data_IF_194881309779
#
_entry.id   IF_194881309779
#
_cell.length_a   1.000
_cell.length_b   1.000
_cell.length_c   1.000
_cell.angle_alpha   90.00
_cell.angle_beta   90.00
_cell.angle_gamma   90.00
#
_symmetry.space_group_name_H-M   'P 1'
#
loop_
_entity.id
_entity.type
_entity.pdbx_description
1 polymer ?
#
# COMPACT_ATOMS: atom_id res chain seq x y z
N UNK A 1 -6.04 -8.65 -5.97
CA UNK A 1 -4.46 -9.37 -5.59
C UNK A 1 -5.02 -10.28 -4.12
N UNK A 2 -4.31 -11.20 -3.97
CA UNK A 2 -4.40 -12.19 -3.44
C UNK A 2 -2.68 -12.47 -2.53
N UNK A 3 -2.68 -13.17 -1.28
CA UNK A 3 -1.38 -13.13 -1.17
C UNK A 3 -0.28 -13.74 -1.71
N UNK A 4 -0.50 -14.46 -2.20
CA UNK A 4 0.35 -15.30 -3.30
C UNK A 4 1.07 -14.54 -4.48
N UNK A 5 -0.37 -13.66 -5.03
CA UNK A 5 -0.07 -12.44 -6.05
C UNK A 5 0.99 -11.24 -5.48
N UNK A 6 0.81 -10.90 -4.45
CA UNK A 6 1.61 -10.31 -3.85
C UNK A 6 3.23 -10.63 -3.91
N UNK A 7 3.28 -12.29 -3.49
CA UNK A 7 4.31 -12.32 -2.77
C UNK A 7 5.25 -12.87 -4.81
N UNK A 8 4.56 -13.13 -5.63
CA UNK A 8 5.16 -13.04 -6.44
C UNK A 8 5.30 -11.60 -7.37
N UNK A 9 4.39 -10.98 -7.04
CA UNK A 9 4.77 -9.12 -7.18
C UNK A 9 6.21 -8.78 -6.96
N UNK A 10 5.92 -8.66 -5.35
CA UNK A 10 7.74 -8.68 -5.12
C UNK A 10 8.58 -9.22 -5.76
N UNK A 11 8.68 -10.63 -6.04
CA UNK A 11 9.89 -11.20 -6.86
C UNK A 11 10.03 -10.55 -8.22
N UNK A 12 8.23 -10.52 -8.75
CA UNK A 12 8.69 -9.97 -10.39
C UNK A 12 9.40 -8.37 -10.16
N UNK A 13 8.72 -7.44 -9.47
CA UNK A 13 9.67 -5.97 -9.21
C UNK A 13 10.81 -6.14 -9.08
N UNK A 14 11.61 -6.81 -8.17
CA UNK A 14 12.37 -6.75 -7.78
C UNK A 14 13.67 -7.01 -8.78
N UNK A 15 13.54 -8.29 -9.42
CA UNK A 15 13.52 -9.25 -10.88
C UNK A 15 13.97 -7.57 -11.77
N UNK A 16 12.59 -7.45 -12.01
CA UNK A 16 13.01 -5.85 -12.92
C UNK A 16 13.78 -4.71 -13.03
N UNK A 17 13.89 -4.33 -11.65
CA UNK A 17 14.69 -3.61 -10.91
C UNK A 17 15.92 -3.79 -10.65
N UNK A 18 16.33 -5.17 -10.80
CA UNK A 18 17.47 -5.63 -10.37
C UNK A 18 17.98 -5.12 -8.58
N UNK A 19 16.97 -5.12 -7.64
CA UNK A 19 17.07 -5.26 -6.70
C UNK A 19 17.21 -6.31 -6.05
N UNK A 20 17.35 -6.26 -4.20
CA UNK A 20 17.33 -7.46 -3.41
C UNK A 20 16.00 -7.16 -2.87
N UNK A 21 15.24 -5.90 -2.72
CA UNK A 21 13.63 -5.25 -2.02
C UNK A 21 13.16 -4.20 -2.66
N UNK A 22 11.89 -4.38 -2.25
CA UNK A 22 11.20 -3.16 -2.61
C UNK A 22 10.05 -2.60 -1.26
N UNK A 23 9.32 -1.71 -1.43
CA UNK A 23 8.36 -1.18 -0.52
C UNK A 23 7.11 -1.21 -1.80
N UNK A 24 6.03 -1.67 -0.40
CA UNK A 24 4.59 -1.57 -1.34
C UNK A 24 3.79 -0.90 -0.54
N UNK A 25 2.98 -0.14 -1.30
CA UNK A 25 2.33 1.26 -0.48
C UNK A 25 0.98 1.26 -0.71
N UNK A 26 0.53 0.76 -1.59
CA UNK A 26 -0.85 1.06 -1.80
C UNK A 26 -1.97 -0.13 -1.27
N UNK A 27 -3.03 -0.27 -1.86
CA UNK A 27 -4.24 -1.05 -0.87
C UNK A 27 -3.43 -2.39 -0.93
N UNK A 28 -3.20 -3.26 -1.23
CA UNK A 28 -2.52 -4.69 -1.37
C UNK A 28 -1.44 -4.86 -0.51
N UNK A 29 -0.60 -3.73 0.30
CA UNK A 29 0.20 -4.10 1.49
C UNK A 29 -0.55 -4.33 2.56
N UNK A 30 -2.06 -4.48 2.80
CA UNK A 30 -3.15 -4.78 3.44
C UNK A 30 -2.56 -6.37 3.30
N UNK A 31 -1.55 -7.12 2.71
CA UNK A 31 -1.47 -8.44 2.04
C UNK A 31 0.01 -8.74 2.94
N UNK A 32 0.31 -7.81 3.52
CA UNK A 32 1.75 -8.09 4.25
C UNK A 32 1.41 -8.87 5.48
N UNK A 33 -0.25 -8.17 5.95
CA UNK A 33 -0.31 -8.13 7.78
C UNK A 33 -1.00 -9.73 7.82
N UNK A 34 -2.47 -9.01 6.54
CA UNK A 34 -3.22 -10.58 6.35
C UNK A 34 -3.70 -11.29 5.48
N UNK A 35 -3.97 -12.39 5.33
CA UNK A 35 -4.47 -13.25 4.65
C UNK A 35 -5.78 -12.64 3.42
N UNK A 36 -5.87 -13.21 1.98
CA UNK A 36 -7.44 -12.71 1.77
C UNK A 36 -8.74 -12.77 2.68
N UNK A 37 -8.42 -14.09 3.07
CA UNK A 37 -9.58 -14.75 3.81
C UNK A 37 -9.71 -13.77 4.98
N UNK A 38 -8.86 -13.01 5.34
CA UNK A 38 -9.33 -12.26 6.82
C UNK A 38 -9.72 -11.00 6.69
N UNK A 39 -9.44 -10.27 5.29
CA UNK A 39 -10.12 -9.33 4.98
C UNK A 39 -11.22 -9.06 3.96
N UNK A 40 -11.78 -8.05 4.19
CA UNK A 40 -12.87 -7.34 3.29
C UNK A 40 -12.65 -7.38 2.39
N UNK A 41 -13.98 -7.64 1.49
CA UNK A 41 -13.91 -7.27 -0.27
C UNK A 41 -13.07 -6.22 -0.62
N UNK A 42 -13.60 -5.16 -0.07
CA UNK A 42 -13.48 -3.54 -0.42
C UNK A 42 -11.72 -3.54 -0.86
N UNK A 43 -10.96 -4.36 0.75
CA UNK A 43 -9.76 -4.30 0.71
C UNK A 43 -8.63 -5.30 -0.34
N UNK A 44 -9.52 -5.93 -0.89
CA UNK A 44 -8.83 -7.10 -2.01
C UNK A 44 -9.62 -7.27 -2.96
N UNK A 45 -10.07 -5.75 -3.48
CA UNK A 45 -10.57 -5.90 -5.01
C UNK A 45 -9.82 -4.94 -5.84
N UNK A 46 -8.53 -4.72 -5.69
CA UNK A 46 -7.57 -3.90 -6.67
C UNK A 46 -6.68 -5.26 -6.98
N UNK A 47 -6.81 -5.02 -8.15
CA UNK A 47 -5.71 -6.14 -8.99
C UNK A 47 -4.26 -5.08 -9.69
N UNK A 48 -4.12 -4.02 -8.61
CA UNK A 48 -3.00 -3.30 -8.78
C UNK A 48 -1.95 -3.17 -7.55
N UNK A 49 -0.69 -3.72 -8.06
CA UNK A 49 0.39 -3.30 -6.74
C UNK A 49 1.06 -2.49 -6.71
N UNK A 50 0.99 -1.29 -6.15
CA UNK A 50 1.74 -0.13 -6.16
C UNK A 50 3.35 -0.35 -5.37
N UNK A 51 4.32 -0.44 -6.23
CA UNK A 51 5.60 -0.79 -5.78
C UNK A 51 6.64 0.83 -5.97
N UNK A 52 6.94 0.95 -4.35
CA UNK A 52 7.81 2.15 -4.44
C UNK A 52 9.62 1.53 -4.05
N UNK A 53 10.20 2.07 -5.35
CA UNK A 53 11.92 1.70 -5.19
C UNK A 53 12.67 1.98 -4.20
N UNK A 54 13.27 1.12 -3.14
CA UNK A 54 14.17 1.69 -2.57
C UNK A 54 15.05 3.05 -2.41
N UNK A 55 16.05 2.38 -3.23
CA UNK A 55 16.97 3.41 -4.29
C UNK A 55 16.52 5.01 -4.48
N UNK A 56 16.67 6.08 -3.59
CA UNK A 56 16.22 7.56 -3.80
C UNK A 56 16.69 7.80 -5.00
N UNK A 57 17.57 7.89 -5.41
CA UNK A 57 18.19 8.44 -6.56
C UNK A 57 17.64 8.12 -7.94
N UNK A 58 17.83 6.95 -8.20
CA UNK A 58 16.85 6.80 -9.58
C UNK A 58 15.70 5.93 -9.35
N UNK A 59 14.82 6.44 -8.27
CA UNK A 59 13.28 5.62 -8.18
C UNK A 59 12.51 6.16 -9.16
N UNK A 60 12.38 7.30 -9.44
CA UNK A 60 11.50 7.72 -10.91
C UNK A 60 11.33 6.91 -11.95
N UNK A 61 12.85 6.48 -12.17
CA UNK A 61 13.53 5.64 -13.48
C UNK A 61 13.07 4.29 -13.16
N UNK A 62 13.28 3.78 -12.01
CA UNK A 62 13.31 2.73 -11.64
C UNK A 62 11.38 2.33 -11.11
N UNK A 63 10.48 3.26 -11.36
CA UNK A 63 8.97 3.07 -10.95
C UNK A 63 8.77 3.13 -12.38
N UNK A 64 8.92 4.19 -13.36
CA UNK A 64 8.63 3.97 -14.38
C UNK A 64 8.98 2.54 -15.30
N UNK A 65 10.12 2.01 -15.13
CA UNK A 65 10.62 1.00 -15.68
C UNK A 65 9.34 -0.26 -15.04
N UNK A 66 9.17 -0.16 -14.04
CA UNK A 66 8.54 -1.32 -13.37
C UNK A 66 6.64 -0.57 -14.10
N UNK A 67 6.15 -0.09 -14.01
CA UNK A 67 4.90 0.73 -14.53
C UNK A 67 4.72 -0.07 -16.48
N UNK A 68 6.71 -0.07 -16.90
CA UNK A 68 6.78 -0.15 -18.54
C UNK A 68 6.60 -1.31 -18.72
N UNK A 69 6.95 -2.72 -17.78
CA UNK A 69 7.38 -4.14 -18.06
C UNK A 69 6.07 -4.69 -17.39
N UNK A 70 5.39 -4.67 -15.98
CA UNK A 70 4.85 -5.15 -15.54
C UNK A 70 3.35 -4.21 -15.37
N UNK A 71 3.14 -3.19 -16.15
CA UNK A 71 2.31 -2.35 -15.60
C UNK A 71 0.62 -2.59 -15.96
N UNK A 72 -0.55 -2.07 -16.09
CA UNK A 72 -2.08 -2.11 -16.99
C UNK A 72 -1.69 -2.38 -18.39
N UNK A 73 -2.09 -3.38 -18.24
CA UNK A 73 -1.85 -3.75 -19.91
C UNK A 73 -0.63 -4.70 -20.35
N UNK A 74 -0.02 -4.87 -19.68
CA UNK A 74 0.85 -5.50 -19.97
C UNK A 74 0.90 -6.59 -20.43
N UNK A 75 1.79 -7.86 -20.87
CA UNK A 75 1.97 -9.16 -20.86
C UNK A 75 2.00 -9.80 -19.59
N UNK A 76 2.66 -9.11 -18.91
CA UNK A 76 2.18 -9.70 -17.34
C UNK A 76 1.11 -9.72 -16.43
N UNK A 77 0.38 -8.63 -16.70
CA UNK A 77 -0.82 -8.20 -16.23
C UNK A 77 -2.04 -9.14 -16.95
N UNK A 78 -1.69 -9.24 -18.34
CA UNK A 78 -2.60 -10.31 -19.28
C UNK A 78 -2.07 -11.81 -18.78
N UNK A 79 -1.06 -11.98 -18.12
CA UNK A 79 -0.65 -13.11 -18.09
C UNK A 79 -0.86 -13.87 -16.39
N UNK A 80 -0.78 -13.04 -15.51
CA UNK A 80 -1.32 -13.11 -14.23
C UNK A 80 -2.53 -12.64 -13.26
N UNK A 81 -3.06 -11.32 -13.88
CA UNK A 81 -4.57 -10.78 -13.91
C UNK A 81 -4.34 -9.57 -12.62
N UNK A 82 -2.72 -9.47 -12.44
CA UNK A 82 -2.72 -8.43 -11.26
C UNK A 82 -1.63 -7.83 -12.42
N UNK A 83 -1.18 -6.34 -12.12
CA UNK A 83 -0.23 -5.50 -12.45
C UNK A 83 0.56 -4.73 -11.43
N UNK A 84 1.81 -4.43 -12.06
CA UNK A 84 2.17 -4.01 -11.12
C UNK A 84 2.74 -1.96 -11.21
N UNK A 85 2.24 -1.21 -10.42
CA UNK A 85 2.39 0.36 -10.55
C UNK A 85 3.56 0.51 -9.79
N UNK A 86 4.79 1.48 -10.76
CA UNK A 86 5.85 1.79 -9.70
C UNK A 86 5.36 3.40 -9.56
N UNK A 87 5.83 3.14 -8.44
CA UNK A 87 5.26 4.64 -7.67
C UNK A 87 6.22 5.26 -7.06
N UNK A 88 6.19 6.56 -6.62
CA UNK A 88 7.45 7.63 -6.36
C UNK A 88 7.09 8.04 -4.35
N UNK A 89 8.17 8.69 -3.63
CA UNK A 89 7.78 8.62 -2.50
C UNK A 89 6.66 9.63 -2.24
N UNK A 90 6.22 10.59 -3.29
CA UNK A 90 5.32 11.59 -3.02
C UNK A 90 3.88 11.17 -3.37
N UNK A 91 3.95 9.56 -3.99
CA UNK A 91 2.22 9.18 -4.54
C UNK A 91 1.34 9.24 -3.23
N UNK A 92 1.66 8.82 -1.65
CA UNK A 92 1.64 8.96 -0.98
C UNK A 92 1.69 10.20 0.61
N UNK A 93 0.96 10.46 1.00
CA UNK A 93 1.68 11.11 2.45
C UNK A 93 1.02 10.29 3.76
N UNK A 94 2.06 10.28 4.53
CA UNK A 94 2.40 8.70 5.49
C UNK A 94 3.23 9.97 6.58
N UNK A 95 2.43 8.85 7.75
CA UNK A 95 2.82 9.67 9.07
C UNK A 95 4.35 9.57 9.41
N UNK A 96 5.50 10.20 10.02
CA UNK A 96 6.52 10.43 10.53
C UNK A 96 6.57 8.96 10.99
N UNK A 97 7.87 8.36 10.65
CA UNK A 97 8.61 7.13 10.92
C UNK A 97 7.88 6.16 10.55
N UNK A 98 6.94 6.08 9.21
CA UNK A 98 6.39 4.82 8.55
C UNK A 98 7.65 4.07 8.28
N UNK A 99 8.77 4.18 7.99
CA UNK A 99 9.98 3.30 7.46
C UNK A 99 9.98 1.76 8.25
N UNK A 100 10.05 2.80 9.64
CA UNK A 100 10.23 1.95 10.78
C UNK A 100 8.80 1.38 11.26
N UNK A 101 8.04 1.23 10.54
CA UNK A 101 6.43 0.31 10.85
C UNK A 101 6.56 -0.93 9.81
N UNK A 102 7.44 -0.49 8.71
CA UNK A 102 7.27 -1.41 7.54
C UNK A 102 7.17 -3.19 7.87
N UNK A 103 6.35 -3.75 7.46
CA UNK A 103 6.36 -4.97 7.77
C UNK A 103 6.77 -6.10 6.67
N UNK A 104 7.50 -7.05 6.85
CA UNK A 104 8.69 -7.43 5.88
C UNK A 104 7.83 -8.94 5.19
N UNK A 105 7.67 -9.40 4.00
CA UNK A 105 7.59 -10.33 3.75
C UNK A 105 8.83 -10.92 2.48
N UNK A 106 9.29 -12.33 3.06
CA UNK A 106 10.07 -12.88 2.64
C UNK A 106 9.64 -14.45 3.04
N UNK A 107 9.78 -15.34 1.87
CA UNK A 107 9.78 -16.45 1.76
C UNK A 107 9.84 -17.47 0.77
N UNK A 108 9.89 -18.30 0.51
CA UNK A 108 9.92 -19.18 -1.05
C UNK A 108 9.24 -19.06 -1.89
N UNK A 109 8.45 -18.33 -1.92
CA UNK A 109 7.75 -17.65 -3.03
C UNK A 109 7.96 -16.39 -3.26
N UNK A 110 8.68 -15.21 -2.83
CA UNK A 110 9.18 -14.32 -2.65
C UNK A 110 10.75 -14.57 -3.54
N UNK A 111 11.20 -16.11 -3.07
CA UNK A 111 12.28 -16.61 -3.39
C UNK A 111 13.59 -15.81 -2.65
N UNK A 112 13.13 -15.54 -1.55
CA UNK A 112 14.69 -14.57 -0.55
C UNK A 112 14.34 -13.39 -1.21
N UNK A 113 13.17 -12.60 -1.46
CA UNK A 113 13.54 -11.42 -2.06
C UNK A 113 12.42 -10.68 -1.11
N UNK A 114 12.85 -9.37 -0.55
CA UNK A 114 12.45 -8.75 0.66
C UNK A 114 10.88 -7.51 0.02
N UNK A 115 9.82 -7.55 0.30
CA UNK A 115 8.47 -6.67 0.08
C UNK A 115 8.72 -6.23 1.47
N UNK A 116 8.51 -4.96 1.63
CA UNK A 116 8.18 -4.07 2.84
C UNK A 116 7.01 -3.55 2.91
N UNK A 117 5.93 -3.74 3.44
CA UNK A 117 4.71 -3.99 3.30
C UNK A 117 4.38 -2.77 4.02
N UNK A 118 3.47 -1.42 3.86
CA UNK A 118 3.60 -0.22 4.70
C UNK A 118 2.46 -1.45 5.98
N UNK A 119 2.38 -0.62 7.47
CA UNK A 119 1.62 -1.08 8.84
C UNK A 119 0.13 -0.76 7.80
N UNK A 120 -0.81 -1.17 8.30
CA UNK A 120 -2.11 -0.70 7.74
C UNK A 120 -2.59 0.08 8.28
N UNK A 121 -2.38 0.66 9.78
CA UNK A 121 -2.97 2.34 10.07
C UNK A 121 -2.00 3.39 9.20
N UNK A 122 -0.84 3.58 9.08
CA UNK A 122 -0.20 4.19 8.31
C UNK A 122 -0.84 4.08 6.61
N UNK A 123 -1.09 2.94 6.19
CA UNK A 123 -1.75 2.99 4.93
C UNK A 123 -3.25 3.37 5.13
N UNK A 124 -3.67 3.67 5.88
CA UNK A 124 -4.82 4.19 6.52
C UNK A 124 -5.32 5.71 6.83
N UNK A 125 -4.03 5.79 6.94
CA UNK A 125 -3.91 8.08 6.88
C UNK A 125 -3.52 8.17 5.75
N UNK A 126 -2.67 7.31 4.71
CA UNK A 126 -2.68 7.51 3.71
C UNK A 126 -3.99 7.29 2.50
N UNK A 127 -4.79 6.55 2.60
CA UNK A 127 -6.39 6.60 2.36
C UNK A 127 -7.33 8.02 2.34
N UNK A 128 -7.17 8.39 3.71
CA UNK A 128 -8.06 9.42 4.30
C UNK A 128 -7.11 10.39 3.30
N UNK A 129 -5.78 10.62 3.51
CA UNK A 129 -5.60 12.11 3.08
C UNK A 129 -5.79 11.89 1.47
N UNK A 130 -6.04 10.99 0.50
CA UNK A 130 -6.61 10.58 -0.47
C UNK A 130 -7.53 11.36 -1.00
N UNK A 131 -8.44 10.12 0.25
CA UNK A 131 -9.56 11.25 0.38
C UNK A 131 -10.91 10.55 -0.74
N UNK A 132 -10.48 9.47 -1.62
CA UNK A 132 -11.50 9.33 -2.38
C UNK A 132 -12.72 8.42 -2.33
N UNK A 133 -13.53 8.12 -2.97
CA UNK A 133 -14.44 7.33 -2.23
C UNK A 133 -14.20 6.20 -1.98
N UNK A 134 -13.47 5.08 -2.82
CA UNK A 134 -13.03 3.78 -2.51
C UNK A 134 -11.90 3.66 -1.88
N UNK A 135 -11.05 4.74 -0.95
CA UNK A 135 -10.44 5.08 -0.05
C UNK A 135 -11.39 4.75 1.15
N UNK A 136 -12.43 5.89 1.38
CA UNK A 136 -13.56 5.64 2.37
C UNK A 136 -14.11 4.18 2.72
N UNK A 137 -14.37 3.56 1.15
CA UNK A 137 -14.85 2.38 1.99
C UNK A 137 -13.58 1.18 1.87
N UNK A 138 -12.59 1.26 1.90
CA UNK A 138 -11.32 0.87 2.02
C UNK A 138 -10.82 0.89 3.69
N UNK A 139 -10.96 2.28 4.42
CA UNK A 139 -10.68 2.37 5.59
C UNK A 139 -11.74 2.30 6.56
N UNK A 140 -12.98 2.04 5.84
CA UNK A 140 -14.69 1.69 7.12
C UNK A 140 -14.21 0.81 7.10
N UNK A 141 -14.26 -0.16 5.92
CA UNK A 141 -14.42 -1.85 5.50
C UNK A 141 -13.26 -1.99 6.67
N UNK A 142 -12.03 -1.69 6.69
CA UNK A 142 -11.12 -2.72 7.96
C UNK A 142 -11.36 -2.02 9.13
N UNK A 143 -12.00 -0.95 9.36
CA UNK A 143 -12.71 -0.29 11.04
C UNK A 143 -13.63 -1.75 11.38
N UNK A 144 -15.12 -1.76 10.97
CA UNK A 144 -16.25 -2.16 10.78
C UNK A 144 -15.69 -3.56 10.99
N UNK A 145 -14.24 -4.20 10.54
CA UNK A 145 -13.76 -5.58 10.63
C UNK A 145 -13.09 -5.66 11.71
N UNK A 146 -12.81 -4.60 12.55
CA UNK A 146 -12.07 -4.57 13.55
C UNK A 146 -10.32 -5.00 13.77
N UNK A 147 -10.02 -4.74 12.28
CA UNK A 147 -8.80 -5.07 12.07
C UNK A 147 -8.04 -3.54 11.92
N UNK A 148 -8.45 -2.23 12.27
CA UNK A 148 -7.50 -1.17 12.42
C UNK A 148 -7.93 -0.70 13.91
N UNK A 149 -7.09 -0.27 14.88
CA UNK A 149 -7.58 0.21 16.01
C UNK A 149 -7.53 1.88 15.77
N UNK A 150 -8.65 1.98 15.92
CA UNK A 150 -9.13 3.73 15.52
C UNK A 150 -8.36 4.56 16.66
N UNK A 151 -8.15 4.59 18.01
CA UNK A 151 -6.92 5.53 18.63
C UNK A 151 -5.75 5.27 18.06
N UNK A 152 -4.79 4.26 17.83
CA UNK A 152 -3.96 4.18 17.17
C UNK A 152 -3.82 5.07 15.38
N UNK A 153 -4.77 4.92 15.17
CA UNK A 153 -4.92 5.52 13.62
C UNK A 153 -5.08 7.08 13.71
N UNK A 154 -5.67 7.50 14.71
CA UNK A 154 -5.86 9.24 14.99
C UNK A 154 -4.35 9.38 15.77
N UNK A 155 -3.89 9.07 16.57
CA UNK A 155 -2.46 9.11 17.07
C UNK A 155 -1.66 9.35 15.73
N UNK A 156 -1.71 7.92 14.49
CA UNK A 156 -0.95 8.17 13.17
C UNK A 156 -1.34 9.16 12.54
N UNK A 157 -2.44 10.04 12.48
CA UNK A 157 -2.89 11.08 12.10
C UNK A 157 -2.44 12.61 12.47
N UNK A 158 -2.29 12.75 13.45
CA UNK A 158 -1.39 13.81 14.25
C UNK A 158 -0.09 13.69 14.26
N UNK A 159 1.09 12.39 13.97
CA UNK A 159 2.06 12.54 13.40
C UNK A 159 2.29 12.88 12.07
N UNK A 160 1.26 13.25 10.86
CA UNK A 160 1.05 13.19 9.42
C UNK A 160 0.89 14.98 9.14
N UNK A 161 1.98 15.25 8.72
CA UNK A 161 2.19 16.82 8.23
C UNK A 161 1.61 16.75 7.12
N UNK A 162 0.22 17.70 7.24
CA UNK A 162 -0.94 18.26 6.39
C UNK A 162 -1.15 19.74 6.43
N UNK A 163 -1.24 20.39 5.50
CA UNK A 163 -1.78 22.00 5.61
C UNK A 163 -2.73 22.01 5.87
N UNK A 164 -3.26 22.74 6.38
CA UNK A 164 -4.75 23.51 7.73
C UNK A 164 -5.84 22.71 6.53
N UNK A 165 -6.33 23.04 5.72
CA UNK A 165 -7.27 22.59 4.53
C UNK A 165 -7.34 21.07 4.19
N UNK A 166 -6.45 20.58 4.13
CA UNK A 166 -6.38 19.17 4.15
C UNK A 166 -6.79 18.27 5.51
N UNK A 167 -6.11 18.95 6.72
CA UNK A 167 -5.91 18.38 7.63
C UNK A 167 -7.86 18.49 8.27
N UNK A 168 -8.37 19.94 7.96
CA UNK A 168 -10.03 19.86 8.39
C UNK A 168 -10.59 19.02 7.81
N UNK A 169 -10.18 18.56 6.28
CA UNK A 169 -11.03 17.89 5.94
C UNK A 169 -10.99 16.11 6.24
N UNK A 170 -9.91 16.05 6.42
CA UNK A 170 -9.44 14.56 6.81
C UNK A 170 -9.48 14.24 8.25
N UNK A 171 -9.44 14.92 9.06
CA UNK A 171 -10.23 14.61 10.46
C UNK A 171 -11.73 14.58 10.29
N UNK A 172 -12.22 15.30 9.66
CA UNK A 172 -13.84 15.75 9.47
C UNK A 172 -13.95 14.08 9.02
N UNK A 173 -13.52 14.01 8.11
CA UNK A 173 -13.68 12.14 7.58
C UNK A 173 -13.01 10.96 7.96
N UNK A 174 -12.07 11.19 8.79
CA UNK A 174 -11.73 9.91 10.03
C UNK A 174 -13.13 9.84 11.07
N UNK A 175 -13.13 11.11 11.83
CA UNK A 175 -14.34 11.24 12.82
C UNK A 175 -15.84 9.90 12.53
N UNK A 176 -16.03 11.00 10.59
CA UNK A 176 -17.32 10.29 10.83
C UNK A 176 -17.09 8.67 10.11
N UNK A 177 -15.72 8.30 10.16
CA UNK A 177 -15.92 6.94 9.92
C UNK A 177 -15.51 5.79 11.17
N UNK A 178 -15.00 7.19 12.23
CA UNK A 178 -15.13 6.22 13.18
C UNK A 178 -15.95 6.29 14.26
N UNK A 179 -17.05 7.07 14.08
CA UNK A 179 -18.18 7.18 14.62
C UNK A 179 -19.51 6.41 14.62
N UNK A 180 -19.09 4.88 13.41
CA UNK A 180 -19.67 3.93 12.97
C UNK A 180 -19.33 2.65 14.05
#
# INVERSE_FOLDING_TARGET
VNRAELEHGIRAATEIIQADEVIVIGSQSVLGTWSESELPVEATASNELDVLPLNDTDSETLATRLSGVAGELSSFDATHGFHLDGVGRRTAVLPRGWEGRLLRVQNDNTRGRIGWCLDPHDLCVAKLVANRDKDRSFVSALVRHGLIDPELLLERLVDTDLDDATSDTVWSTAQGLLDL
#
